data_IF_698467539599
#
_entry.id   IF_698467539599
#
_cell.length_a   1.000
_cell.length_b   1.000
_cell.length_c   1.000
_cell.angle_alpha   90.00
_cell.angle_beta   90.00
_cell.angle_gamma   90.00
#
_symmetry.space_group_name_H-M   'P 1'
#
loop_
_entity.id
_entity.type
_entity.pdbx_description
1 polymer ?
#
# COMPACT_ATOMS: atom_id res chain seq x y z
N UNK A 1 27.09 24.69 -39.03
CA UNK A 1 27.13 24.74 -37.68
C UNK A 1 26.91 23.67 -37.36
N UNK A 2 27.55 22.54 -36.57
CA UNK A 2 27.23 21.30 -36.26
C UNK A 2 27.20 21.64 -34.47
N UNK A 3 25.80 21.51 -34.16
CA UNK A 3 25.70 21.08 -32.83
C UNK A 3 26.48 20.42 -32.01
N UNK A 4 27.26 20.27 -31.35
CA UNK A 4 27.60 18.61 -30.61
C UNK A 4 26.71 19.00 -29.58
N UNK A 5 26.07 18.42 -29.17
CA UNK A 5 25.28 18.08 -28.17
C UNK A 5 25.98 16.73 -27.37
N UNK A 6 26.58 17.66 -26.33
CA UNK A 6 27.71 17.10 -25.42
C UNK A 6 26.63 16.86 -24.02
N UNK A 7 26.60 15.43 -23.66
CA UNK A 7 25.86 15.21 -22.23
C UNK A 7 26.89 15.77 -21.15
N UNK A 8 25.47 16.22 -19.91
CA UNK A 8 27.09 16.31 -18.88
C UNK A 8 28.01 14.98 -18.18
N UNK A 9 28.50 15.22 -17.54
CA UNK A 9 29.33 14.13 -17.01
C UNK A 9 28.09 13.42 -16.24
N UNK A 10 27.69 13.86 -15.21
CA UNK A 10 26.60 13.57 -14.41
C UNK A 10 25.81 11.98 -14.84
N UNK A 11 25.32 12.34 -16.30
CA UNK A 11 24.46 11.52 -16.93
C UNK A 11 25.31 10.42 -18.07
N UNK A 12 26.32 11.06 -17.97
CA UNK A 12 27.39 9.86 -18.71
C UNK A 12 27.85 8.71 -17.52
N UNK A 13 28.06 8.91 -15.96
CA UNK A 13 28.49 8.58 -15.29
C UNK A 13 26.85 7.32 -15.06
N UNK A 14 25.78 8.31 -15.12
CA UNK A 14 24.92 7.05 -14.80
C UNK A 14 24.81 6.43 -15.46
N UNK A 15 24.76 6.65 -16.60
CA UNK A 15 24.49 5.52 -18.05
C UNK A 15 25.73 4.70 -17.76
N UNK A 16 26.60 4.56 -17.55
CA UNK A 16 28.09 4.28 -17.26
C UNK A 16 27.40 2.58 -15.95
N UNK A 17 27.17 3.79 -15.24
CA UNK A 17 26.76 2.83 -13.87
C UNK A 17 25.67 1.77 -14.30
N UNK A 18 24.43 2.09 -15.27
CA UNK A 18 23.67 1.38 -15.26
C UNK A 18 23.98 -0.12 -16.31
N UNK A 19 24.97 0.18 -17.19
CA UNK A 19 25.76 -0.85 -17.95
C UNK A 19 26.48 -1.32 -17.55
N UNK A 20 27.47 -1.65 -16.43
CA UNK A 20 27.97 -1.85 -15.51
C UNK A 20 27.41 -3.01 -14.95
N UNK A 21 26.18 -2.90 -13.87
CA UNK A 21 25.29 -3.44 -13.29
C UNK A 21 25.22 -4.48 -14.42
N UNK A 22 23.93 -4.20 -15.69
CA UNK A 22 23.95 -4.86 -16.48
C UNK A 22 24.84 -6.18 -17.09
N UNK A 23 26.06 -5.85 -17.38
CA UNK A 23 27.35 -6.58 -17.94
C UNK A 23 27.80 -7.48 -16.66
N UNK A 24 27.52 -7.30 -15.31
CA UNK A 24 27.65 -7.95 -14.51
C UNK A 24 26.68 -9.14 -14.49
N UNK A 25 25.46 -8.60 -14.32
CA UNK A 25 24.16 -9.84 -14.59
C UNK A 25 24.29 -10.79 -15.89
N UNK A 26 24.71 -10.18 -16.55
CA UNK A 26 24.92 -11.05 -17.84
C UNK A 26 26.06 -12.18 -17.43
N UNK A 27 26.94 -11.42 -16.87
CA UNK A 27 28.69 -12.35 -16.69
C UNK A 27 28.75 -13.59 -15.37
N UNK A 28 28.50 -12.74 -14.60
CA UNK A 28 28.44 -13.62 -13.17
C UNK A 28 27.54 -13.12 -11.88
N UNK A 29 26.17 -13.03 -12.07
CA UNK A 29 25.29 -12.12 -11.30
C UNK A 29 25.33 -12.41 -9.83
N UNK A 30 25.37 -11.58 -9.04
CA UNK A 30 25.71 -12.03 -7.90
C UNK A 30 24.28 -11.93 -7.43
N UNK A 31 23.21 -11.87 -6.12
CA UNK A 31 21.80 -11.18 -5.81
C UNK A 31 21.86 -9.96 -5.57
N UNK A 32 22.39 -9.01 -5.33
CA UNK A 32 22.83 -7.64 -5.28
C UNK A 32 22.59 -7.33 -6.71
N UNK A 33 23.22 -7.75 -7.70
CA UNK A 33 23.26 -7.12 -9.06
C UNK A 33 22.05 -7.60 -9.65
N UNK A 34 21.14 -8.96 -9.24
CA UNK A 34 20.27 -9.12 -9.92
C UNK A 34 18.83 -7.94 -9.72
N UNK A 35 19.05 -7.62 -7.93
CA UNK A 35 18.31 -6.61 -7.54
C UNK A 35 18.21 -5.48 -7.63
N UNK A 36 19.88 -4.80 -8.25
CA UNK A 36 19.83 -3.69 -8.70
C UNK A 36 18.96 -3.15 -9.96
N UNK A 37 19.45 -4.80 -11.19
CA UNK A 37 18.80 -4.65 -12.64
C UNK A 37 17.15 -4.59 -12.28
N UNK A 38 16.37 -5.43 -11.23
CA UNK A 38 15.42 -5.16 -11.38
C UNK A 38 14.63 -3.90 -10.84
N UNK A 39 15.36 -3.24 -10.23
CA UNK A 39 15.01 -1.83 -9.63
C UNK A 39 15.21 -0.90 -10.97
N UNK A 40 16.29 -1.32 -11.80
CA UNK A 40 16.88 -0.18 -12.87
C UNK A 40 15.70 -0.52 -14.11
N UNK A 41 15.18 -1.92 -13.94
CA UNK A 41 14.08 -1.96 -14.85
C UNK A 41 12.82 -1.89 -14.89
N UNK A 42 12.51 -1.71 -13.53
CA UNK A 42 11.24 -0.86 -12.73
C UNK A 42 11.26 0.51 -13.47
N UNK A 43 12.31 1.74 -13.36
CA UNK A 43 12.76 2.86 -13.33
C UNK A 43 11.92 3.07 -14.79
N UNK A 44 12.90 2.48 -15.64
CA UNK A 44 12.83 2.18 -17.02
C UNK A 44 11.15 2.16 -17.96
N UNK A 45 10.39 1.04 -16.75
CA UNK A 45 9.11 0.87 -17.38
C UNK A 45 8.52 2.22 -17.30
N UNK A 46 8.78 2.65 -15.86
CA UNK A 46 7.92 3.85 -15.40
C UNK A 46 8.59 5.53 -16.15
N UNK A 47 9.55 5.00 -16.88
CA UNK A 47 10.21 6.36 -17.25
C UNK A 47 10.55 7.82 -16.63
N UNK A 48 11.20 7.11 -15.67
CA UNK A 48 11.51 7.95 -14.24
C UNK A 48 13.30 7.57 -14.31
N UNK A 49 13.61 8.60 -13.57
CA UNK A 49 14.87 8.48 -13.37
C UNK A 49 15.31 7.50 -11.99
N UNK A 50 16.30 7.41 -12.08
CA UNK A 50 17.25 6.44 -10.74
C UNK A 50 17.08 6.70 -9.89
N UNK A 51 17.11 8.33 -9.95
CA UNK A 51 17.28 8.62 -8.65
C UNK A 51 15.67 9.66 -7.62
N UNK A 52 15.29 9.49 -8.70
CA UNK A 52 13.84 10.04 -8.64
C UNK A 52 13.20 8.17 -8.12
N UNK A 53 13.60 6.84 -8.38
CA UNK A 53 12.84 5.70 -7.89
C UNK A 53 13.68 5.65 -6.97
N UNK A 54 14.53 5.89 -6.49
CA UNK A 54 15.55 5.60 -4.90
C UNK A 54 14.65 6.56 -4.36
N UNK A 55 13.77 7.97 -4.85
CA UNK A 55 13.62 8.74 -3.48
C UNK A 55 12.63 8.23 -2.97
N UNK A 56 11.49 7.71 -4.04
CA UNK A 56 10.15 7.21 -3.77
C UNK A 56 10.54 5.50 -2.92
N UNK A 57 11.14 5.34 -3.16
CA UNK A 57 11.25 3.47 -2.66
C UNK A 57 11.83 4.24 -1.35
N UNK A 58 12.42 5.37 -0.68
CA UNK A 58 12.57 5.48 0.84
C UNK A 58 10.95 6.48 1.02
N UNK A 59 10.24 6.86 0.53
CA UNK A 59 9.27 7.53 1.00
C UNK A 59 8.21 6.35 1.35
N UNK A 60 8.49 4.93 0.35
CA UNK A 60 7.46 3.74 0.43
C UNK A 60 7.88 3.08 1.97
N UNK A 61 9.29 3.20 2.39
CA UNK A 61 10.41 2.70 3.19
C UNK A 61 9.24 3.27 4.16
N UNK A 62 9.62 4.49 4.36
CA UNK A 62 9.10 5.15 5.37
C UNK A 62 7.45 5.03 6.06
N UNK A 63 6.77 4.88 5.42
CA UNK A 63 5.25 4.50 5.23
C UNK A 63 5.04 3.21 6.14
N UNK A 64 5.99 2.05 5.16
CA UNK A 64 5.99 1.05 6.23
C UNK A 64 6.17 1.06 6.55
N UNK A 65 7.54 1.57 7.65
CA UNK A 65 7.58 1.61 8.72
C UNK A 65 6.68 2.24 9.95
N UNK A 66 5.83 3.10 9.63
CA UNK A 66 4.92 3.48 10.32
C UNK A 66 3.75 2.55 10.51
N UNK A 67 3.41 2.27 8.96
CA UNK A 67 2.55 1.39 8.89
C UNK A 67 2.55 -0.21 10.08
N UNK A 68 3.91 -0.90 10.30
CA UNK A 68 4.43 -2.06 10.65
C UNK A 68 4.28 -1.40 12.44
N UNK A 69 4.83 -0.25 12.32
CA UNK A 69 4.94 0.81 14.02
C UNK A 69 2.92 0.67 14.54
N UNK A 70 1.92 1.08 13.64
CA UNK A 70 0.59 0.81 14.09
C UNK A 70 -0.06 -0.52 14.16
N UNK A 71 0.26 -1.83 13.08
CA UNK A 71 0.34 -3.00 13.55
C UNK A 71 0.52 -3.86 14.66
N UNK A 72 1.82 -3.36 15.03
CA UNK A 72 2.46 -3.82 16.53
C UNK A 72 1.43 -3.31 17.49
N UNK A 73 1.16 -1.68 17.42
CA UNK A 73 0.23 -1.55 18.47
C UNK A 73 -1.13 -1.64 18.29
N UNK A 74 -1.47 -2.57 17.38
CA UNK A 74 -3.29 -2.89 17.34
C UNK A 74 -3.03 -4.04 17.92
N UNK A 75 -2.15 -5.28 17.69
CA UNK A 75 -1.85 -6.35 17.90
C UNK A 75 -1.87 -6.51 19.22
N UNK A 76 -1.05 -5.58 19.85
CA UNK A 76 -1.00 -5.30 21.46
C UNK A 76 -2.36 -5.19 22.05
N UNK A 77 -2.95 -4.40 21.95
CA UNK A 77 -3.94 -3.62 22.22
C UNK A 77 -5.48 -4.57 22.17
N UNK A 78 -5.77 -5.27 20.51
CA UNK A 78 -6.55 -6.53 20.48
C UNK A 78 -5.67 -8.11 21.30
N UNK A 79 -5.05 -8.03 21.83
CA UNK A 79 -4.49 -8.91 23.06
C UNK A 79 -4.69 -8.33 24.42
N UNK A 80 -4.96 -7.25 24.50
CA UNK A 80 -5.10 -6.51 25.94
C UNK A 80 -7.25 -6.68 25.66
N UNK A 81 -7.99 -7.49 24.70
CA UNK A 81 -9.33 -7.55 24.75
C UNK A 81 -9.44 -5.82 23.70
N UNK A 82 -9.15 -4.62 23.71
CA UNK A 82 -9.52 -3.57 22.96
C UNK A 82 -9.58 -3.50 21.61
N UNK A 83 -10.19 -3.27 20.87
CA UNK A 83 -9.69 -2.98 19.58
C UNK A 83 -9.85 -1.49 19.83
N UNK A 84 -9.10 -0.68 19.50
CA UNK A 84 -8.82 1.32 18.92
C UNK A 84 -9.27 0.95 17.60
N UNK A 85 -11.06 1.53 17.30
CA UNK A 85 -11.79 1.26 16.19
C UNK A 85 -10.51 2.61 15.39
N UNK A 86 -10.19 4.07 16.14
CA UNK A 86 -9.49 5.15 15.34
C UNK A 86 -8.38 4.58 14.94
N UNK A 87 -7.42 3.33 16.03
CA UNK A 87 -5.94 2.73 15.39
C UNK A 87 -6.45 1.53 13.90
N UNK A 88 -7.51 1.33 14.12
CA UNK A 88 -8.10 0.74 13.13
C UNK A 88 -8.32 1.05 11.55
N UNK A 89 -8.74 2.33 11.63
CA UNK A 89 -8.94 3.53 10.63
C UNK A 89 -7.47 3.83 10.09
N UNK A 90 -6.94 4.31 11.16
CA UNK A 90 -5.50 4.70 10.58
C UNK A 90 -4.93 3.72 10.14
N UNK A 91 -4.52 2.48 10.55
CA UNK A 91 -3.97 1.33 9.95
C UNK A 91 -4.07 1.11 8.71
N UNK A 92 -4.99 1.13 8.36
CA UNK A 92 -6.00 0.91 7.36
C UNK A 92 -5.88 2.04 5.78
N UNK A 93 -6.25 3.20 6.20
CA UNK A 93 -5.76 4.26 5.78
C UNK A 93 -4.34 4.57 5.17
N UNK A 94 -3.50 3.80 5.79
CA UNK A 94 -2.21 4.45 5.80
C UNK A 94 -1.62 2.75 4.52
N UNK A 95 -2.41 1.91 5.07
CA UNK A 95 -2.00 0.57 4.20
C UNK A 95 -2.72 1.00 2.17
N UNK A 96 -3.79 1.88 2.54
CA UNK A 96 -4.83 2.39 1.18
C UNK A 96 -3.56 3.32 0.71
N UNK A 97 -2.91 4.21 1.27
CA UNK A 97 -2.11 5.48 0.94
C UNK A 97 -0.54 4.48 0.74
N UNK A 98 -0.27 3.59 0.96
CA UNK A 98 0.99 2.57 1.20
C UNK A 98 0.80 2.29 -1.15
N UNK A 99 -0.86 1.47 -0.89
CA UNK A 99 -0.81 0.88 -2.24
C UNK A 99 -1.49 1.53 -3.56
N UNK A 100 -1.91 2.71 -3.40
CA UNK A 100 -2.50 3.88 -4.01
C UNK A 100 -0.98 4.53 -4.43
N UNK A 101 -0.21 4.80 -3.98
CA UNK A 101 0.90 5.56 -4.15
C UNK A 101 1.90 5.32 -4.96
N UNK A 102 2.07 3.79 -4.03
CA UNK A 102 3.16 3.14 -4.58
C UNK A 102 3.17 1.55 -5.02
N UNK A 103 1.92 1.22 -5.98
CA UNK A 103 2.05 0.30 -6.27
C UNK A 103 2.42 -0.04 -7.44
N UNK A 104 3.73 0.51 -8.02
CA UNK A 104 4.00 0.62 -8.93
C UNK A 104 5.02 -0.37 -8.50
N UNK A 105 5.41 -0.64 -7.28
CA UNK A 105 6.65 -1.18 -6.32
C UNK A 105 6.56 -3.06 -6.59
N UNK A 106 5.04 -3.15 -7.11
CA UNK A 106 4.44 -4.53 -6.82
C UNK A 106 4.58 -5.11 -8.29
N UNK A 107 4.94 -4.49 -9.61
CA UNK A 107 4.57 -4.77 -10.61
C UNK A 107 5.49 -6.17 -11.41
N UNK A 108 6.74 -6.59 -10.01
CA UNK A 108 7.41 -7.42 -10.30
C UNK A 108 7.09 -9.06 -10.22
N UNK A 109 7.34 -10.44 -10.91
CA UNK A 109 6.49 -11.28 -10.57
C UNK A 109 6.59 -11.62 -9.03
N UNK A 110 7.43 -11.45 -8.16
CA UNK A 110 7.85 -11.31 -6.82
C UNK A 110 6.04 -10.39 -6.40
N UNK A 111 6.27 -9.53 -6.43
CA UNK A 111 5.55 -8.49 -6.27
C UNK A 111 3.52 -8.77 -6.43
N UNK A 112 3.64 -9.21 -7.82
CA UNK A 112 2.10 -9.25 -8.33
C UNK A 112 2.10 -10.63 -7.66
N UNK A 113 2.51 -11.35 -7.23
CA UNK A 113 2.29 -12.96 -6.17
C UNK A 113 2.10 -12.23 -4.53
N UNK A 114 2.73 -11.36 -4.25
CA UNK A 114 2.42 -10.90 -2.77
C UNK A 114 0.85 -10.07 -2.96
N UNK A 115 0.43 -9.48 -3.93
CA UNK A 115 -0.18 -8.65 -4.30
C UNK A 115 -1.41 -9.44 -4.14
N UNK A 116 -1.41 -10.68 -5.07
CA UNK A 116 -2.56 -11.54 -5.18
C UNK A 116 -2.71 -12.35 -3.37
N UNK A 117 -2.03 -12.28 -2.68
CA UNK A 117 -2.40 -12.77 -1.37
C UNK A 117 -3.00 -11.73 -0.49
N UNK A 118 -2.36 -10.46 -0.60
CA UNK A 118 -3.26 -9.11 0.02
C UNK A 118 -4.35 -8.88 -0.48
N UNK A 119 -4.95 -9.02 -1.54
CA UNK A 119 -6.37 -8.99 -2.41
C UNK A 119 -7.38 -10.81 -1.63
N UNK A 120 -6.53 -11.88 -1.52
CA UNK A 120 -7.41 -12.71 -0.94
C UNK A 120 -7.66 -12.58 0.46
N UNK A 121 -6.53 -12.08 0.98
CA UNK A 121 -6.99 -11.98 2.45
C UNK A 121 -7.71 -11.01 2.80
N UNK A 122 -7.81 -9.45 1.91
CA UNK A 122 -8.80 -8.50 2.12
C UNK A 122 -10.16 -9.12 2.09
N UNK A 123 -10.75 -9.74 0.80
CA UNK A 123 -11.44 -10.56 0.40
C UNK A 123 -11.76 -11.17 1.43
N UNK A 124 -10.75 -12.18 2.49
CA UNK A 124 -11.72 -12.70 3.06
C UNK A 124 -11.90 -12.12 4.70
N UNK A 125 -11.29 -11.37 4.69
CA UNK A 125 -11.59 -9.99 6.23
C UNK A 125 -12.90 -9.56 5.88
N UNK A 126 -13.23 -9.15 4.45
CA UNK A 126 -14.52 -8.03 4.24
C UNK A 126 -15.72 -9.31 4.32
N UNK A 127 -15.42 -10.38 3.67
CA UNK A 127 -16.55 -11.12 4.07
C UNK A 127 -16.67 -12.08 4.80
N UNK A 128 -15.67 -12.33 6.04
CA UNK A 128 -16.00 -12.71 7.27
C UNK A 128 -16.12 -11.67 8.39
N UNK A 129 -16.25 -10.67 8.37
CA UNK A 129 -16.42 -9.39 9.00
C UNK A 129 -17.27 -8.91 9.54
N UNK A 130 -18.64 -9.25 8.80
CA UNK A 130 -20.41 -9.31 9.63
C UNK A 130 -20.69 -10.29 10.35
N UNK A 131 -19.59 -11.45 10.51
CA UNK A 131 -20.11 -12.27 11.10
C UNK A 131 -19.51 -12.15 12.81
N UNK A 132 -18.54 -11.29 13.00
CA UNK A 132 -18.18 -10.96 14.36
C UNK A 132 -19.18 -10.11 15.24
N UNK A 133 -19.44 -10.30 16.31
CA UNK A 133 -20.46 -10.33 17.05
C UNK A 133 -20.10 -9.11 18.30
N UNK A 134 -18.91 -9.15 18.50
CA UNK A 134 -17.88 -8.78 19.32
C UNK A 134 -18.49 -7.03 19.46
N UNK A 135 -18.54 -6.33 18.45
CA UNK A 135 -19.26 -4.64 18.34
C UNK A 135 -20.14 -4.26 17.96
N UNK A 136 -20.53 -3.16 18.72
CA UNK A 136 -21.48 -2.49 18.31
C UNK A 136 -21.94 -2.27 17.21
N UNK A 137 -23.04 -1.61 16.47
CA UNK A 137 -23.95 -1.13 15.27
C UNK A 137 -22.84 -0.02 14.39
N UNK A 138 -22.24 0.75 15.35
CA UNK A 138 -21.49 1.98 14.68
C UNK A 138 -20.11 1.69 14.34
N UNK A 139 -19.35 0.60 15.50
CA UNK A 139 -17.90 0.22 15.27
C UNK A 139 -18.03 -0.47 13.93
N UNK A 140 -19.23 -1.27 14.08
CA UNK A 140 -19.03 -2.15 12.66
C UNK A 140 -19.16 -1.89 11.68
N UNK A 141 -20.10 -0.43 11.34
CA UNK A 141 -20.09 0.27 10.36
C UNK A 141 -19.06 1.13 10.01
N UNK A 142 -18.32 1.47 11.06
CA UNK A 142 -16.72 2.01 10.41
C UNK A 142 -15.67 0.84 10.17
N UNK A 143 -16.02 0.24 10.75
CA UNK A 143 -15.19 -0.93 10.60
C UNK A 143 -15.29 -1.11 9.04
N UNK A 144 -16.78 -1.43 8.49
CA UNK A 144 -17.46 -2.33 7.72
C UNK A 144 -17.44 -0.91 6.55
N UNK A 145 -17.35 0.04 6.78
CA UNK A 145 -16.56 1.61 5.72
C UNK A 145 -15.23 1.65 5.54
N UNK A 146 -14.53 1.54 6.02
CA UNK A 146 -13.10 1.37 6.41
C UNK A 146 -12.45 -0.06 5.03
N UNK A 147 -13.10 -0.69 5.71
CA UNK A 147 -12.78 -1.87 4.57
C UNK A 147 -13.17 -1.99 3.16
N UNK A 148 -14.21 -1.11 3.15
CA UNK A 148 -15.05 -1.00 1.48
C UNK A 148 -13.36 -0.10 1.18
N UNK A 149 -13.35 1.10 1.60
CA UNK A 149 -11.77 1.94 0.88
C UNK A 149 -11.08 1.03 0.38
N UNK A 150 -10.32 0.40 1.52
CA UNK A 150 -9.23 -0.66 0.97
C UNK A 150 -9.35 -1.49 0.08
N UNK A 151 -10.35 -2.45 0.31
CA UNK A 151 -11.03 -3.12 -0.96
C UNK A 151 -11.06 -3.04 -2.07
N UNK A 152 -11.47 -1.59 -2.66
CA UNK A 152 -11.95 -0.93 -3.33
C UNK A 152 -10.39 -0.53 -4.09
N UNK A 153 -9.44 0.15 -3.69
CA UNK A 153 -7.66 0.52 -3.86
C UNK A 153 -7.33 -1.02 -4.23
N UNK A 154 -7.84 -1.82 -3.32
CA UNK A 154 -6.83 -3.30 -3.86
C UNK A 154 -7.46 -3.96 -5.20
N UNK A 155 -8.81 -3.92 -5.37
CA UNK A 155 -8.92 -4.31 -6.75
C UNK A 155 -8.75 -3.90 -7.76
N UNK A 156 -8.67 -2.12 -8.08
CA UNK A 156 -9.05 -1.17 -8.54
C UNK A 156 -6.53 -1.53 -9.17
N UNK A 157 -6.10 -1.28 -8.28
CA UNK A 157 -4.47 -1.98 -8.19
C UNK A 157 -4.62 -2.80 -9.23
N UNK A 158 -5.21 -4.24 -8.15
CA UNK A 158 -5.14 -5.67 -8.70
C UNK A 158 -5.17 -5.27 -10.32
N UNK A 159 -6.49 -5.36 -10.98
CA UNK A 159 -6.33 -4.74 -12.14
C UNK A 159 -5.29 -3.62 -13.01
N UNK A 160 -5.08 -3.33 -12.65
CA UNK A 160 -4.04 -2.22 -13.08
C UNK A 160 -2.74 -2.75 -13.38
N UNK A 161 -2.10 -3.86 -12.54
CA UNK A 161 -0.68 -4.26 -12.71
C UNK A 161 -1.00 -6.16 -13.08
N UNK A 162 -2.28 -6.33 -13.73
CA UNK A 162 -3.02 -7.08 -13.99
C UNK A 162 -2.53 -8.98 -13.27
N UNK A 163 -3.12 -8.65 -12.03
CA UNK A 163 -2.71 -10.02 -11.01
C UNK A 163 -4.14 -10.52 -11.19
N UNK A 164 -5.48 -9.87 -11.09
CA UNK A 164 -6.63 -10.29 -11.20
C UNK A 164 -7.43 -9.76 -12.49
N UNK A 165 -8.20 -10.44 -13.17
CA UNK A 165 -9.25 -9.83 -14.41
C UNK A 165 -10.57 -9.49 -13.63
N UNK A 166 -11.14 -9.22 -14.27
CA UNK A 166 -12.77 -8.45 -14.11
C UNK A 166 -13.30 -9.59 -13.44
N UNK A 167 -13.59 -10.59 -14.08
CA UNK A 167 -14.17 -12.25 -13.81
C UNK A 167 -13.60 -12.61 -12.48
N UNK A 168 -12.63 -12.73 -12.07
CA UNK A 168 -11.92 -13.10 -10.59
C UNK A 168 -12.51 -11.75 -9.47
N UNK A 169 -12.56 -10.65 -9.89
CA UNK A 169 -13.50 -9.66 -9.00
C UNK A 169 -15.15 -10.29 -8.97
N UNK A 170 -15.26 -11.50 -8.40
CA UNK A 170 -16.73 -11.60 -8.10
C UNK A 170 -17.40 -10.31 -6.90
N UNK A 171 -17.66 -9.07 -6.97
CA UNK A 171 -18.12 -8.19 -5.97
C UNK A 171 -18.91 -7.25 -6.29
N UNK A 172 -20.05 -7.25 -5.94
CA UNK A 172 -21.40 -6.14 -6.40
C UNK A 172 -20.30 -5.14 -5.70
N UNK A 173 -20.48 -4.14 -7.20
CA UNK A 173 -19.72 -2.52 -6.98
C UNK A 173 -20.49 -1.67 -6.31
N UNK A 174 -21.70 -1.39 -6.00
CA UNK A 174 -22.42 -1.38 -4.99
C UNK A 174 -22.35 -1.67 -3.57
N UNK A 175 -22.07 -2.79 -3.03
CA UNK A 175 -22.07 -3.53 -1.69
C UNK A 175 -20.54 -3.19 -1.31
N UNK A 176 -20.01 -3.07 -2.25
CA UNK A 176 -17.83 -2.56 -2.07
C UNK A 176 -17.66 -0.70 -1.82
N UNK A 177 -18.95 0.22 -2.29
CA UNK A 177 -18.39 1.12 -2.48
C UNK A 177 -18.55 1.85 -1.13
N UNK A 178 -17.83 2.80 -1.23
CA UNK A 178 -17.65 3.13 0.22
C UNK A 178 -18.24 4.59 0.23
N UNK A 179 -19.28 4.61 1.46
CA UNK A 179 -19.78 6.11 1.50
C UNK A 179 -19.19 7.42 2.78
N UNK A 180 -18.11 6.76 2.75
CA UNK A 180 -17.76 7.56 4.20
C UNK A 180 -16.14 7.78 3.40
N UNK A 181 -15.39 8.84 3.74
CA UNK A 181 -13.98 9.29 3.30
C UNK A 181 -13.60 8.87 4.57
N UNK A 182 -11.83 9.23 4.80
CA UNK A 182 -11.25 8.96 5.78
C UNK A 182 -11.04 9.95 7.02
N UNK A 183 -11.70 11.07 6.57
CA UNK A 183 -11.52 12.03 7.44
C UNK A 183 -13.29 12.10 8.03
N UNK A 184 -14.50 11.52 7.74
CA UNK A 184 -15.64 11.24 8.40
C UNK A 184 -15.44 9.96 9.48
N UNK A 185 -14.91 8.76 8.67
CA UNK A 185 -14.31 7.36 9.49
C UNK A 185 -13.42 7.84 10.74
N UNK A 186 -12.55 8.81 10.53
CA UNK A 186 -11.71 9.12 11.53
C UNK A 186 -12.48 9.81 12.82
N UNK A 187 -13.08 10.80 12.19
CA UNK A 187 -14.16 11.37 13.20
C UNK A 187 -14.92 10.51 14.21
N UNK A 188 -15.63 10.31 13.34
CA UNK A 188 -16.74 9.14 13.92
C UNK A 188 -15.88 7.84 14.58
N UNK A 189 -14.67 7.22 14.53
CA UNK A 189 -14.17 6.36 15.49
C UNK A 189 -13.31 7.43 16.32
N UNK A 190 -13.13 8.93 16.19
CA UNK A 190 -12.60 9.85 17.57
C UNK A 190 -14.12 9.96 18.54
N UNK A 191 -15.27 9.75 18.56
CA UNK A 191 -16.32 10.56 18.79
C UNK A 191 -16.36 9.85 20.56
N UNK A 192 -16.40 8.42 20.14
CA UNK A 192 -16.30 7.29 21.31
C UNK A 192 -14.98 8.13 22.59
N UNK A 193 -14.01 8.37 22.07
CA UNK A 193 -12.85 8.61 22.79
C UNK A 193 -13.37 10.41 23.68
N UNK A 194 -14.24 10.96 23.25
CA UNK A 194 -14.56 12.30 23.62
C UNK A 194 -16.08 11.95 24.25
N UNK A 195 -16.72 10.71 24.03
CA UNK A 195 -17.87 10.55 25.16
C UNK A 195 -18.08 10.58 26.35
N UNK A 196 -16.72 10.01 26.69
CA UNK A 196 -16.13 9.25 28.06
C UNK A 196 -15.62 11.02 28.83
N UNK A 197 -15.57 12.17 27.88
CA UNK A 197 -14.82 13.17 28.47
C UNK A 197 -16.54 13.80 28.34
N UNK A 198 -17.21 13.62 27.66
CA UNK A 198 -18.30 14.72 28.26
C UNK A 198 -19.12 14.29 28.77
N UNK A 199 -19.12 12.87 29.34
CA UNK A 199 -19.84 12.38 30.50
C UNK A 199 -19.11 12.80 31.73
N UNK A 200 -17.82 13.43 31.95
CA UNK A 200 -17.12 13.70 33.44
C UNK A 200 -17.42 14.90 33.32
N UNK A 201 -17.78 15.75 32.54
CA UNK A 201 -18.11 17.18 32.29
C UNK A 201 -19.35 17.81 32.33
N UNK A 202 -20.37 16.76 32.36
CA UNK A 202 -21.74 16.84 32.22
C UNK A 202 -22.12 16.28 33.72
#
# INVERSE_FOLDING_TARGET
>A
MVYSFTFPQEIIDSIQERIEVLERCLNDANPQDEAMAEMLELANIRQISFSEFKEEARQMLYLLQKFLKLDKKLKEQEKQGDLSILLFVRYNFLFKEIIDNYWNFFQTKKGRKLFKAIFMLWEKTYKEFPRIRQFNKNEIYIILETLKNILLSVIEISLKINVLTEEQVNFNIEDITPKESETTLTFLASIKKWDYVYRKLA
#
